data_IF_664835664189
#
_entry.id   IF_664835664189
#
_cell.length_a   1.000
_cell.length_b   1.000
_cell.length_c   1.000
_cell.angle_alpha   90.00
_cell.angle_beta   90.00
_cell.angle_gamma   90.00
#
_symmetry.space_group_name_H-M   'P 1'
#
loop_
_entity.id
_entity.type
_entity.pdbx_description
1 polymer ?
#
# COMPACT_ATOMS: atom_id res chain seq x y z
N UNK A 1 17.20 7.96 -15.07
CA UNK A 1 15.93 7.41 -14.86
C UNK A 1 15.59 8.39 -13.70
N UNK A 2 14.16 9.01 -14.13
CA UNK A 2 13.57 9.80 -12.50
C UNK A 2 13.43 8.70 -11.09
N UNK A 3 13.97 8.84 -10.81
CA UNK A 3 13.52 8.57 -8.99
C UNK A 3 11.66 8.27 -8.85
N UNK A 4 11.37 6.79 -8.62
CA UNK A 4 9.94 7.26 -7.85
C UNK A 4 9.73 7.62 -6.53
N UNK A 5 8.51 8.46 -6.54
CA UNK A 5 8.20 8.91 -4.97
C UNK A 5 7.06 7.82 -4.88
N UNK A 6 7.88 7.25 -3.24
CA UNK A 6 7.18 6.27 -2.65
C UNK A 6 6.44 7.00 -1.36
N UNK A 7 5.17 6.60 -0.95
CA UNK A 7 4.88 7.01 0.31
C UNK A 7 4.66 6.17 1.23
N UNK A 8 4.91 6.20 2.43
CA UNK A 8 4.75 5.20 3.26
C UNK A 8 3.83 5.83 4.35
N UNK A 9 2.62 5.35 4.30
CA UNK A 9 1.31 5.99 5.38
C UNK A 9 1.18 5.68 6.54
N UNK A 10 1.94 5.92 7.88
CA UNK A 10 2.14 4.98 8.99
C UNK A 10 2.85 4.55 9.68
N UNK A 11 4.23 5.06 8.61
CA UNK A 11 5.76 4.84 8.83
C UNK A 11 6.25 4.80 10.31
N UNK A 12 5.41 5.22 11.46
CA UNK A 12 5.85 5.06 12.83
C UNK A 12 5.17 3.93 13.72
N UNK A 13 4.92 2.98 12.31
CA UNK A 13 4.17 1.81 12.85
C UNK A 13 5.68 0.73 12.64
N UNK A 14 5.42 -0.38 13.59
CA UNK A 14 6.98 -1.69 12.89
C UNK A 14 6.32 -1.57 11.37
N UNK A 15 5.23 -2.35 10.74
CA UNK A 15 5.22 -2.66 9.33
C UNK A 15 5.69 -1.16 8.26
N UNK A 16 5.58 -0.03 8.65
CA UNK A 16 5.82 1.09 8.15
C UNK A 16 7.03 1.51 8.12
N UNK A 17 7.63 1.22 9.24
CA UNK A 17 9.19 1.29 9.49
C UNK A 17 9.97 0.58 8.55
N UNK A 18 9.27 -0.67 9.02
CA UNK A 18 10.34 -1.70 7.94
C UNK A 18 10.36 -1.53 6.44
N UNK A 19 8.84 -1.17 5.92
CA UNK A 19 8.72 -1.02 4.88
C UNK A 19 9.91 0.59 3.99
N UNK A 20 9.81 1.48 4.98
CA UNK A 20 10.96 2.37 4.62
C UNK A 20 12.11 2.14 4.98
N UNK A 21 12.62 1.58 5.68
CA UNK A 21 14.29 1.21 6.06
C UNK A 21 14.26 0.46 4.94
N UNK A 22 13.47 -0.53 4.32
CA UNK A 22 13.98 -1.49 2.84
C UNK A 22 14.38 -0.37 1.64
N UNK A 23 13.38 0.25 1.36
CA UNK A 23 13.58 1.44 0.11
C UNK A 23 14.13 2.10 0.49
N UNK A 24 14.62 2.66 1.53
CA UNK A 24 15.57 3.24 1.62
C UNK A 24 17.38 2.86 1.10
N UNK A 25 17.29 1.51 1.17
CA UNK A 25 18.47 1.12 0.72
C UNK A 25 18.62 1.18 -1.23
N UNK A 26 17.32 1.42 -1.74
CA UNK A 26 17.74 1.64 -2.79
C UNK A 26 17.40 2.96 -3.73
N UNK A 27 18.30 3.35 -4.76
CA UNK A 27 18.51 4.29 -4.53
C UNK A 27 17.93 5.07 -5.82
N UNK A 28 16.57 4.61 -6.71
CA UNK A 28 15.79 4.48 -7.61
C UNK A 28 14.48 4.84 -7.05
N UNK A 29 14.38 5.09 -5.45
CA UNK A 29 12.77 5.91 -4.61
C UNK A 29 13.71 6.70 -4.13
N UNK A 30 12.42 7.66 -4.12
CA UNK A 30 12.51 9.08 -3.06
C UNK A 30 11.41 8.77 -2.12
N UNK A 31 11.06 9.17 -0.73
CA UNK A 31 10.78 8.48 0.13
C UNK A 31 10.10 10.20 0.66
N UNK A 32 8.10 9.91 0.24
CA UNK A 32 7.81 11.25 0.41
C UNK A 32 7.15 11.11 2.23
N UNK A 33 7.21 12.19 2.95
CA UNK A 33 6.89 12.70 4.46
C UNK A 33 5.76 13.56 4.46
N UNK A 34 5.21 13.20 5.84
CA UNK A 34 4.38 13.95 6.14
C UNK A 34 4.11 14.20 7.14
N UNK A 35 4.31 15.45 7.63
CA UNK A 35 4.42 15.96 9.35
C UNK A 35 3.42 14.93 10.02
N UNK A 36 3.20 15.22 11.48
CA UNK A 36 2.85 14.37 12.39
C UNK A 36 1.56 14.88 12.44
N UNK A 37 1.49 16.46 12.33
CA UNK A 37 0.02 16.95 12.77
C UNK A 37 -0.90 16.40 11.72
N UNK A 38 -0.28 16.34 10.11
CA UNK A 38 -1.39 16.10 9.13
C UNK A 38 -1.13 14.84 8.81
N UNK A 39 -0.94 13.97 9.65
CA UNK A 39 -0.88 12.63 9.16
C UNK A 39 -2.18 12.26 10.25
N UNK A 40 -3.01 12.91 10.77
CA UNK A 40 -4.94 12.27 11.21
C UNK A 40 -5.59 13.56 10.08
N UNK A 41 -5.23 14.46 9.27
CA UNK A 41 -5.81 14.83 8.23
C UNK A 41 -5.93 14.08 7.33
N UNK A 42 -7.02 13.45 7.09
CA UNK A 42 -7.47 13.31 5.86
C UNK A 42 -7.24 13.46 4.35
N UNK A 43 -7.44 14.74 3.94
CA UNK A 43 -7.60 15.24 2.96
C UNK A 43 -5.83 15.75 3.07
N UNK A 44 -4.87 16.12 3.69
CA UNK A 44 -3.67 16.30 3.57
C UNK A 44 -2.72 14.77 3.69
N UNK A 45 -3.39 13.77 3.95
CA UNK A 45 -2.65 12.42 3.39
C UNK A 45 -3.17 12.21 2.24
N UNK A 46 -4.31 12.02 1.87
CA UNK A 46 -4.69 11.73 0.13
C UNK A 46 -4.16 12.97 -0.76
N UNK A 47 -4.04 14.14 -0.40
CA UNK A 47 -2.69 15.31 -1.71
C UNK A 47 -1.38 14.28 -1.07
N UNK A 48 -0.63 13.73 -0.36
CA UNK A 48 0.38 12.82 -0.19
C UNK A 48 0.49 11.92 -0.97
N UNK A 49 -0.15 11.36 -1.07
CA UNK A 49 -0.62 9.83 -1.64
C UNK A 49 -0.98 10.07 -2.92
N UNK A 50 -1.92 11.10 -3.78
CA UNK A 50 -1.75 11.43 -4.65
C UNK A 50 -0.46 12.11 -5.56
N UNK A 51 0.41 12.72 -4.95
CA UNK A 51 1.67 12.91 -5.27
C UNK A 51 2.72 12.07 -5.35
N UNK A 52 2.42 11.27 -4.68
CA UNK A 52 3.63 9.35 -5.51
C UNK A 52 3.06 8.59 -6.13
N UNK A 53 3.75 8.19 -6.75
CA UNK A 53 4.00 7.02 -7.79
C UNK A 53 3.56 5.87 -7.61
N UNK A 54 3.33 5.52 -6.12
CA UNK A 54 3.11 4.57 -5.15
C UNK A 54 3.01 4.97 -3.62
N UNK A 55 2.06 4.54 -3.50
CA UNK A 55 1.56 4.64 -1.90
C UNK A 55 1.33 3.27 -0.35
N UNK A 56 2.00 2.78 0.26
CA UNK A 56 1.91 1.81 1.26
C UNK A 56 0.96 2.68 2.13
N UNK A 57 -0.49 1.87 2.52
CA UNK A 57 -1.13 2.41 3.79
C UNK A 57 -0.54 1.52 5.04
N UNK A 58 -0.19 1.93 5.68
CA UNK A 58 0.07 1.04 7.03
C UNK A 58 -1.06 1.60 8.07
N UNK A 59 -1.87 1.51 7.79
CA UNK A 59 -3.08 2.52 8.60
C UNK A 59 -3.93 1.18 9.27
N UNK A 60 -4.64 1.62 10.44
CA UNK A 60 -5.94 1.46 11.04
C UNK A 60 -7.08 0.86 9.80
N UNK A 61 -7.81 -0.21 9.95
CA UNK A 61 -9.19 -0.59 8.85
C UNK A 61 -9.53 0.63 8.33
N UNK A 62 -10.55 1.40 9.16
CA UNK A 62 -11.26 2.69 9.21
C UNK A 62 -10.40 3.82 8.51
N UNK A 63 -9.79 4.18 8.97
CA UNK A 63 -8.30 5.35 8.45
C UNK A 63 -8.10 5.00 6.97
N UNK A 64 -8.03 3.62 6.67
CA UNK A 64 -7.63 3.05 4.92
C UNK A 64 -9.03 3.12 4.16
N UNK A 65 -10.00 2.78 4.87
CA UNK A 65 -11.35 3.16 4.35
C UNK A 65 -11.72 4.53 3.68
N UNK A 66 -11.68 5.28 5.10
CA UNK A 66 -11.53 7.16 4.67
C UNK A 66 -10.96 7.75 3.46
N UNK A 67 -9.87 7.59 3.80
CA UNK A 67 -8.40 8.00 2.34
C UNK A 67 -8.64 7.12 1.13
N UNK A 68 -8.97 6.38 1.00
CA UNK A 68 -9.14 5.65 -0.54
C UNK A 68 -10.13 6.71 -1.61
N UNK A 69 -11.17 6.58 -0.81
CA UNK A 69 -12.01 7.28 -1.70
C UNK A 69 -11.50 8.94 -2.25
N UNK A 70 -10.76 9.49 -1.68
CA UNK A 70 -9.84 10.70 -1.75
C UNK A 70 -8.83 10.56 -3.01
N UNK A 71 -8.68 9.23 -3.82
CA UNK A 71 -7.28 9.46 -3.94
C UNK A 71 -7.68 9.12 -5.52
N UNK A 72 -6.57 9.46 -6.78
CA UNK A 72 -7.49 9.88 -7.73
C UNK A 72 -6.94 8.25 -8.11
N UNK A 73 -7.93 7.60 -9.55
CA UNK A 73 -8.03 6.33 -9.95
C UNK A 73 -6.40 5.94 -10.24
N UNK A 74 -5.48 6.70 -10.93
CA UNK A 74 -4.11 6.12 -11.41
C UNK A 74 -2.93 6.08 -10.21
N UNK A 75 -3.12 6.95 -9.17
CA UNK A 75 -2.28 6.72 -7.82
C UNK A 75 -2.24 4.88 -7.61
N UNK A 76 -1.12 4.05 -7.54
CA UNK A 76 -1.18 2.84 -6.84
C UNK A 76 -1.19 2.87 -5.76
N UNK A 77 -1.57 1.78 -4.81
CA UNK A 77 -1.92 1.46 -3.63
C UNK A 77 -1.86 -0.02 -3.62
N UNK A 78 -0.93 -0.02 -2.24
CA UNK A 78 -0.31 -1.22 -1.56
C UNK A 78 -0.96 -0.95 -0.15
N UNK A 79 -2.36 -1.80 0.26
CA UNK A 79 -2.92 -1.34 1.47
C UNK A 79 -2.34 -2.66 2.15
N UNK A 80 -1.93 -2.20 3.71
CA UNK A 80 -1.78 -3.33 4.16
C UNK A 80 -2.43 -3.76 5.55
N UNK A 81 -3.38 -3.14 5.51
CA UNK A 81 -4.48 -3.34 6.60
C UNK A 81 -5.67 -4.59 5.86
N UNK A 82 -6.76 -4.72 6.76
CA UNK A 82 -7.55 -6.00 6.30
C UNK A 82 -8.89 -4.89 5.52
N UNK A 83 -8.79 -4.00 5.16
CA UNK A 83 -10.35 -3.16 4.64
C UNK A 83 -10.59 -3.73 3.18
N UNK A 84 -9.37 -4.17 2.72
CA UNK A 84 -10.07 -4.43 1.07
C UNK A 84 -9.49 -5.60 1.19
N UNK A 85 -9.12 -6.57 1.35
CA UNK A 85 -8.69 -8.07 1.32
C UNK A 85 -9.88 -8.43 0.62
N UNK A 86 -10.89 -8.55 0.68
CA UNK A 86 -12.04 -9.10 -0.13
C UNK A 86 -12.96 -7.70 -0.77
N UNK A 87 -12.40 -6.20 -1.19
CA UNK A 87 -12.84 -5.67 -1.60
C UNK A 87 -13.08 -5.79 -2.89
N UNK A 88 -14.51 -5.33 -3.52
CA UNK A 88 -14.52 -5.58 -5.03
C UNK A 88 -13.29 -4.25 -5.64
N UNK A 89 -13.12 -4.94 -6.74
CA UNK A 89 -11.63 -4.13 -7.23
C UNK A 89 -10.07 -4.05 -7.04
N UNK A 90 -10.05 -4.52 -5.72
CA UNK A 90 -8.55 -4.57 -5.30
C UNK A 90 -8.54 -6.08 -5.64
N UNK A 91 -6.96 -5.76 -5.34
CA UNK A 91 -6.26 -7.23 -6.83
C UNK A 91 -5.98 -7.94 -4.92
N UNK A 92 -5.56 -9.37 -4.99
CA UNK A 92 -5.16 -10.01 -3.43
C UNK A 92 -3.90 -9.63 -3.90
N UNK A 93 -3.08 -9.24 -3.03
CA UNK A 93 -1.42 -9.27 -3.22
C UNK A 93 -0.30 -10.28 -3.14
N UNK A 94 -1.01 -11.71 -3.56
CA UNK A 94 -0.17 -13.08 -3.29
C UNK A 94 0.02 -13.50 -4.56
N UNK A 95 1.37 -13.01 -5.41
CA UNK A 95 1.55 -13.46 -7.08
C UNK A 95 1.91 -15.08 -7.14
N UNK A 96 1.78 -16.08 -6.02
CA UNK A 96 1.75 -17.24 -6.65
C UNK A 96 0.07 -17.61 -6.97
N UNK A 97 -0.70 -17.08 -6.45
CA UNK A 97 -2.24 -17.34 -6.63
C UNK A 97 -2.71 -17.40 -8.19
N UNK A 98 -3.38 -18.04 -8.17
CA UNK A 98 -3.75 -18.26 -10.00
C UNK A 98 -4.35 -16.94 -10.48
N UNK A 99 -3.69 -16.51 -11.66
CA UNK A 99 -4.14 -15.28 -12.32
C UNK A 99 -3.79 -13.91 -11.86
N UNK A 100 -3.12 -14.14 -10.15
CA UNK A 100 -3.05 -13.14 -9.92
C UNK A 100 -1.59 -12.16 -10.17
N UNK A 101 -0.48 -12.80 -10.34
CA UNK A 101 0.80 -12.47 -11.15
C UNK A 101 0.34 -11.48 -12.21
N UNK A 102 -0.11 -12.01 -13.02
CA UNK A 102 -1.13 -11.06 -14.37
C UNK A 102 -1.81 -9.61 -14.02
N UNK A 103 -2.84 -9.65 -13.56
CA UNK A 103 -3.84 -8.94 -12.47
C UNK A 103 -3.05 -7.90 -11.78
N UNK A 104 -1.64 -8.21 -10.86
CA UNK A 104 -0.79 -7.32 -10.54
C UNK A 104 0.21 -6.17 -10.98
N UNK A 105 0.14 -6.62 -12.32
CA UNK A 105 1.21 -5.93 -13.30
C UNK A 105 0.03 -4.61 -13.80
N UNK A 106 -1.01 -4.31 -13.65
CA UNK A 106 -1.31 -3.19 -14.16
C UNK A 106 -2.81 -3.04 -12.70
N UNK A 107 -2.41 -3.44 -11.59
CA UNK A 107 -3.09 -2.86 -10.53
C UNK A 107 -2.90 -1.73 -9.65
N UNK A 108 -4.16 -0.80 -9.79
CA UNK A 108 -3.63 0.43 -9.21
C UNK A 108 -4.17 0.13 -7.40
N UNK A 109 -5.18 -0.58 -7.20
CA UNK A 109 -5.57 -1.47 -6.00
C UNK A 109 -4.98 -2.61 -5.73
N UNK A 110 -3.89 -2.97 -4.82
CA UNK A 110 -3.78 -4.09 -4.00
C UNK A 110 -3.79 -4.48 -2.44
N UNK A 111 -4.53 -4.98 -2.12
CA UNK A 111 -4.87 -5.29 -0.58
C UNK A 111 -3.60 -6.61 -0.47
N UNK A 112 -2.55 -5.99 0.99
CA UNK A 112 -1.54 -7.29 0.75
C UNK A 112 -2.64 -8.09 2.36
N UNK A 113 -1.95 -9.52 1.51
CA UNK A 113 -2.04 -10.72 2.36
C UNK A 113 -1.74 -10.37 3.89
N UNK A 114 -2.41 -11.33 4.72
CA UNK A 114 -1.77 -11.30 6.03
C UNK A 114 -0.63 -12.26 6.14
N UNK A 115 0.23 -12.14 7.05
CA UNK A 115 1.20 -13.10 7.36
C UNK A 115 0.78 -14.47 7.77
N UNK A 116 -0.11 -15.00 8.66
CA UNK A 116 -1.21 -16.34 8.51
C UNK A 116 -2.00 -16.50 7.54
N UNK A 117 -2.69 -15.55 6.49
CA UNK A 117 -2.86 -15.88 5.43
C UNK A 117 -2.08 -16.49 4.38
N UNK A 118 -0.86 -15.66 4.58
CA UNK A 118 0.13 -16.19 3.47
C UNK A 118 0.39 -17.54 3.16
N UNK A 119 0.64 -17.90 4.90
CA UNK A 119 1.66 -19.05 5.24
C UNK A 119 0.69 -20.41 5.48
N UNK A 120 -0.94 -19.83 4.97
CA UNK A 120 -1.77 -21.04 5.32
C UNK A 120 -1.72 -21.07 3.46
N UNK A 121 -2.13 -20.06 3.07
CA UNK A 121 -2.59 -20.32 1.07
C UNK A 121 -1.20 -20.53 0.53
N UNK A 122 -0.23 -20.39 0.99
CA UNK A 122 0.89 -20.77 0.01
C UNK A 122 1.36 -22.01 -0.11
N UNK A 123 0.92 -23.09 1.17
CA UNK A 123 1.05 -24.70 0.54
C UNK A 123 -0.38 -25.04 0.28
N UNK A 124 -1.57 -24.58 0.07
CA UNK A 124 -2.52 -25.23 0.34
C UNK A 124 -3.50 -24.68 -1.13
N UNK A 125 -3.26 -23.71 -1.72
CA UNK A 125 -3.36 -23.01 -3.11
C UNK A 125 -2.91 -24.38 -4.10
N UNK A 126 -3.57 -24.81 -4.93
CA UNK A 126 -3.45 -25.46 -6.00
C UNK A 126 -2.40 -24.93 -7.13
#
# INVERSE_FOLDING_TARGET
>A
MGKYKIFVDGSSGTTGLRIADRLAEWDEFEILKISEADRKDVRARAAVINESDLSFLCLPDDAAREVVPLLRDDVRILDTSTAHRTAPGWVYGLPELHGTREALKTATRVAVPGCHATGFIAPVAP
#
